data_IF_282688435256
#
_entry.id   IF_282688435256
#
_cell.length_a   1.000
_cell.length_b   1.000
_cell.length_c   1.000
_cell.angle_alpha   90.00
_cell.angle_beta   90.00
_cell.angle_gamma   90.00
#
_symmetry.space_group_name_H-M   'P 1'
#
loop_
_entity.id
_entity.type
_entity.pdbx_description
1 polymer ?
#
# COMPACT_ATOMS: atom_id res chain seq x y z
N UNK A 1 -23.95 -87.03 -40.38
CA UNK A 1 -23.13 -86.26 -41.09
C UNK A 1 -23.49 -85.05 -39.91
N UNK A 2 -22.87 -84.99 -39.52
CA UNK A 2 -22.79 -83.43 -38.32
C UNK A 2 -21.65 -82.68 -38.48
N UNK A 3 -22.28 -81.40 -39.26
CA UNK A 3 -21.73 -80.49 -39.57
C UNK A 3 -20.95 -79.19 -37.98
N UNK A 4 -19.95 -79.68 -37.46
CA UNK A 4 -19.64 -78.57 -36.62
C UNK A 4 -19.27 -76.87 -36.93
N UNK A 5 -20.21 -76.46 -36.43
CA UNK A 5 -20.06 -75.05 -36.95
C UNK A 5 -19.10 -74.48 -36.14
N UNK A 6 -17.90 -73.93 -35.58
CA UNK A 6 -16.85 -73.56 -34.84
C UNK A 6 -17.01 -71.72 -35.36
N UNK A 7 -17.27 -71.40 -34.66
CA UNK A 7 -18.01 -70.05 -34.34
C UNK A 7 -16.52 -69.50 -33.95
N UNK A 8 -15.42 -68.30 -34.46
CA UNK A 8 -14.28 -67.94 -34.45
C UNK A 8 -14.61 -66.51 -33.70
N UNK A 9 -14.61 -66.97 -32.16
CA UNK A 9 -15.10 -65.49 -31.50
C UNK A 9 -13.54 -64.96 -31.63
N UNK A 10 -13.47 -64.02 -32.51
CA UNK A 10 -12.10 -62.68 -32.57
C UNK A 10 -12.60 -62.40 -31.30
N UNK A 11 -11.56 -62.72 -30.27
CA UNK A 11 -10.85 -61.56 -28.83
C UNK A 11 -10.11 -60.86 -29.61
N UNK A 12 -10.90 -59.49 -29.84
CA UNK A 12 -10.22 -58.42 -29.93
C UNK A 12 -9.62 -57.97 -28.46
N UNK A 13 -8.00 -58.12 -28.45
CA UNK A 13 -7.26 -57.69 -27.57
C UNK A 13 -7.57 -55.92 -27.45
N UNK A 14 -8.41 -55.39 -26.90
CA UNK A 14 -8.35 -53.86 -27.32
C UNK A 14 -6.80 -52.97 -26.92
N UNK A 15 -6.65 -52.65 -27.52
CA UNK A 15 -5.07 -51.99 -27.30
C UNK A 15 -5.69 -50.75 -26.58
N UNK A 16 -5.41 -50.13 -25.08
CA UNK A 16 -5.70 -49.24 -24.53
C UNK A 16 -5.42 -47.96 -25.11
N UNK A 17 -6.19 -46.99 -25.70
CA UNK A 17 -6.03 -45.88 -26.21
C UNK A 17 -5.56 -44.93 -25.08
N UNK A 18 -4.69 -43.87 -26.25
CA UNK A 18 -3.57 -43.40 -25.52
C UNK A 18 -4.55 -42.13 -25.02
N UNK A 19 -4.56 -41.12 -24.46
CA UNK A 19 -5.00 -39.83 -23.66
C UNK A 19 -5.22 -38.46 -24.22
N UNK A 20 -6.44 -38.11 -24.41
CA UNK A 20 -6.55 -37.33 -25.52
C UNK A 20 -6.32 -35.72 -24.96
N UNK A 21 -6.54 -34.69 -25.56
CA UNK A 21 -6.42 -33.63 -25.25
C UNK A 21 -5.26 -32.98 -24.28
N UNK A 22 -4.03 -33.64 -24.55
CA UNK A 22 -2.68 -33.62 -23.46
C UNK A 22 -2.25 -31.98 -23.77
N UNK A 23 -2.39 -31.30 -22.28
CA UNK A 23 -1.88 -29.97 -22.93
C UNK A 23 -1.33 -29.24 -21.11
N UNK A 24 0.10 -28.65 -21.59
CA UNK A 24 0.81 -28.33 -20.45
C UNK A 24 0.53 -26.59 -20.78
N UNK A 25 -0.08 -26.35 -19.63
CA UNK A 25 -0.18 -24.84 -19.11
C UNK A 25 0.64 -24.42 -17.62
N UNK A 26 1.14 -23.25 -17.96
CA UNK A 26 1.58 -22.12 -16.95
C UNK A 26 0.94 -20.88 -16.09
N UNK A 27 1.18 -21.09 -14.63
CA UNK A 27 0.13 -19.95 -14.46
C UNK A 27 0.77 -19.17 -13.20
N UNK A 28 1.06 -18.41 -12.69
CA UNK A 28 1.72 -17.85 -11.93
C UNK A 28 3.24 -18.73 -11.35
N UNK A 29 3.66 -18.97 -12.99
CA UNK A 29 5.15 -20.15 -13.09
C UNK A 29 4.40 -21.37 -12.05
N UNK A 30 3.29 -21.82 -11.80
CA UNK A 30 3.14 -23.10 -11.74
C UNK A 30 2.73 -23.70 -13.38
N UNK A 31 3.81 -25.17 -13.51
CA UNK A 31 3.70 -25.97 -14.17
C UNK A 31 2.81 -27.29 -14.36
N UNK A 32 1.68 -27.37 -15.12
CA UNK A 32 0.54 -28.41 -14.73
C UNK A 32 0.51 -29.30 -16.07
N UNK A 33 0.70 -29.95 -16.07
CA UNK A 33 0.28 -31.07 -17.24
C UNK A 33 -1.07 -31.85 -16.99
N UNK A 34 -2.02 -31.68 -17.94
CA UNK A 34 -3.69 -32.34 -17.88
C UNK A 34 -4.05 -32.62 -18.96
N UNK A 35 -4.52 -33.74 -19.00
CA UNK A 35 -5.39 -34.16 -20.31
C UNK A 35 -7.03 -35.20 -19.58
N UNK A 36 -7.55 -35.40 -21.15
CA UNK A 36 -8.81 -35.74 -20.82
C UNK A 36 -9.04 -37.06 -21.13
N UNK A 37 -9.66 -37.81 -20.04
CA UNK A 37 -10.49 -39.42 -20.83
C UNK A 37 -10.28 -39.86 -21.76
N UNK A 38 -10.07 -40.63 -22.45
CA UNK A 38 -10.38 -41.34 -24.14
C UNK A 38 -12.21 -41.78 -23.75
N UNK A 39 -12.92 -41.37 -24.47
CA UNK A 39 -14.69 -41.87 -24.54
C UNK A 39 -14.30 -43.10 -24.90
N UNK A 40 -15.17 -44.05 -23.38
CA UNK A 40 -15.18 -45.59 -23.37
C UNK A 40 -14.20 -46.34 -22.68
N UNK A 41 -13.48 -45.10 -22.01
CA UNK A 41 -12.59 -45.51 -21.33
C UNK A 41 -12.77 -46.90 -20.03
N UNK A 42 -12.18 -48.01 -19.41
CA UNK A 42 -12.73 -48.82 -18.61
C UNK A 42 -12.11 -48.16 -17.05
N UNK A 43 -12.77 -48.82 -15.97
CA UNK A 43 -12.76 -48.26 -14.66
C UNK A 43 -11.26 -48.47 -14.65
N UNK A 44 -10.93 -47.90 -13.85
CA UNK A 44 -9.48 -48.48 -12.60
C UNK A 44 -8.17 -47.93 -13.62
N UNK A 45 -8.54 -47.24 -14.68
CA UNK A 45 -6.98 -46.33 -15.77
C UNK A 45 -5.99 -45.61 -14.16
N UNK A 46 -5.08 -45.90 -13.98
CA UNK A 46 -4.00 -44.97 -14.17
C UNK A 46 -2.92 -44.33 -14.77
N UNK A 47 -2.58 -43.12 -14.57
CA UNK A 47 -1.41 -42.82 -15.72
C UNK A 47 0.10 -42.10 -15.37
N UNK A 48 0.78 -42.46 -15.80
CA UNK A 48 2.14 -41.91 -15.74
C UNK A 48 2.46 -41.13 -16.26
N UNK A 49 3.29 -39.86 -16.46
CA UNK A 49 3.69 -38.73 -16.85
C UNK A 49 5.07 -38.20 -16.66
N UNK A 50 5.67 -37.71 -17.54
CA UNK A 50 6.95 -37.53 -17.94
C UNK A 50 7.24 -36.44 -18.56
N UNK A 51 8.43 -35.11 -18.54
CA UNK A 51 8.51 -34.37 -18.42
C UNK A 51 10.14 -34.52 -19.32
N UNK A 52 10.65 -33.11 -20.01
CA UNK A 52 11.49 -33.04 -20.46
C UNK A 52 11.67 -31.71 -20.71
N UNK A 53 13.07 -30.87 -20.70
CA UNK A 53 13.53 -29.76 -21.26
C UNK A 53 13.88 -30.14 -22.19
N UNK A 54 14.33 -29.02 -23.46
CA UNK A 54 14.85 -28.82 -24.53
C UNK A 54 16.11 -29.52 -24.70
N UNK A 55 16.99 -29.72 -23.82
CA UNK A 55 18.28 -30.03 -23.46
C UNK A 55 18.39 -31.68 -22.32
N UNK A 56 17.54 -31.85 -22.20
CA UNK A 56 17.37 -33.01 -21.26
C UNK A 56 16.51 -34.29 -21.68
N UNK A 57 16.76 -35.25 -22.08
CA UNK A 57 15.93 -36.47 -21.66
C UNK A 57 14.31 -36.34 -21.07
N UNK A 58 13.50 -37.26 -21.09
CA UNK A 58 12.59 -37.45 -20.54
C UNK A 58 12.52 -37.59 -19.33
N UNK A 59 12.41 -36.98 -18.36
CA UNK A 59 12.36 -38.01 -16.52
C UNK A 59 11.01 -37.98 -16.23
N UNK A 60 10.70 -38.99 -15.51
CA UNK A 60 9.49 -39.46 -14.75
C UNK A 60 9.53 -38.08 -13.42
N UNK A 61 7.38 -37.92 -13.78
CA UNK A 61 7.25 -36.94 -12.88
C UNK A 61 6.33 -38.05 -12.12
N UNK A 62 4.88 -37.80 -12.34
CA UNK A 62 3.82 -38.41 -11.05
C UNK A 62 3.67 -39.60 -11.92
N UNK A 63 3.88 -40.97 -10.95
CA UNK A 63 3.51 -42.44 -11.24
C UNK A 63 2.14 -42.86 -10.53
N UNK A 64 1.90 -43.89 -11.60
CA UNK A 64 0.26 -44.23 -10.93
C UNK A 64 -0.60 -43.61 -10.35
N UNK A 65 -0.83 -42.26 -10.87
CA UNK A 65 -2.23 -41.20 -10.45
C UNK A 65 -3.49 -41.78 -11.20
N UNK A 66 -4.74 -41.42 -10.40
CA UNK A 66 -5.68 -41.37 -10.96
C UNK A 66 -6.55 -40.10 -11.06
N UNK A 67 -5.61 -38.60 -10.86
CA UNK A 67 -5.92 -37.80 -11.41
C UNK A 67 -5.62 -37.91 -12.76
N UNK A 68 -6.52 -36.33 -13.31
CA UNK A 68 -6.22 -35.72 -14.82
C UNK A 68 -5.20 -34.69 -14.77
N UNK A 69 -4.09 -34.76 -14.40
CA UNK A 69 -3.70 -33.68 -13.87
C UNK A 69 -2.28 -34.05 -12.99
N UNK A 70 -0.76 -33.75 -13.54
CA UNK A 70 0.18 -33.66 -12.87
C UNK A 70 1.12 -32.38 -12.49
N UNK A 71 1.04 -32.16 -11.45
CA UNK A 71 1.74 -30.92 -10.97
C UNK A 71 3.27 -31.08 -11.48
N UNK A 72 4.17 -30.61 -12.48
CA UNK A 72 5.41 -30.32 -13.10
C UNK A 72 6.12 -29.60 -11.69
N UNK A 73 5.67 -28.69 -11.48
CA UNK A 73 6.57 -27.30 -10.80
C UNK A 73 7.07 -27.96 -9.51
N UNK A 74 6.37 -29.30 -9.11
CA UNK A 74 7.56 -30.11 -7.95
C UNK A 74 8.90 -30.75 -8.17
N UNK A 75 9.27 -30.65 -9.72
CA UNK A 75 10.14 -31.19 -10.05
C UNK A 75 11.37 -30.68 -10.66
N UNK A 76 11.43 -29.32 -9.46
CA UNK A 76 13.10 -28.48 -9.26
C UNK A 76 13.02 -27.77 -10.95
N UNK A 77 11.69 -27.15 -11.68
CA UNK A 77 11.84 -26.74 -12.80
C UNK A 77 12.32 -25.37 -12.92
N UNK A 78 13.41 -24.96 -14.03
CA UNK A 78 13.94 -23.66 -14.32
C UNK A 78 12.81 -22.74 -14.89
N UNK A 79 12.90 -21.60 -14.33
CA UNK A 79 11.89 -20.58 -15.09
C UNK A 79 12.15 -20.21 -16.58
N UNK A 80 13.32 -20.63 -16.89
CA UNK A 80 13.80 -20.37 -18.15
C UNK A 80 14.11 -21.79 -19.15
N UNK A 81 13.40 -22.21 -18.85
CA UNK A 81 13.48 -23.65 -19.85
C UNK A 81 12.65 -23.56 -20.73
N UNK A 82 12.64 -24.43 -21.81
CA UNK A 82 11.23 -25.17 -22.44
C UNK A 82 11.00 -26.52 -22.05
N UNK A 83 9.96 -26.40 -22.00
CA UNK A 83 9.15 -27.68 -21.35
C UNK A 83 8.04 -28.38 -22.35
N UNK A 84 8.19 -29.55 -22.17
CA UNK A 84 7.57 -30.80 -22.98
C UNK A 84 7.05 -31.64 -22.06
N UNK A 85 5.55 -32.03 -22.10
CA UNK A 85 4.98 -32.96 -20.88
C UNK A 85 4.58 -34.06 -21.78
N UNK A 86 4.79 -35.72 -21.64
CA UNK A 86 3.58 -36.83 -21.97
C UNK A 86 3.11 -37.28 -20.95
N UNK A 87 1.88 -38.45 -21.33
CA UNK A 87 1.36 -39.00 -20.53
C UNK A 87 0.62 -39.96 -20.96
N UNK A 88 0.73 -41.56 -20.41
CA UNK A 88 0.50 -42.75 -20.90
C UNK A 88 -0.40 -43.28 -19.77
N UNK A 89 -1.48 -43.65 -20.80
CA UNK A 89 -2.84 -44.71 -19.38
C UNK A 89 -2.26 -45.53 -19.51
N UNK A 90 -2.61 -46.43 -17.96
CA UNK A 90 -1.76 -47.52 -17.65
C UNK A 90 -3.48 -48.13 -16.89
N UNK A 91 -3.57 -49.79 -17.17
CA UNK A 91 -4.56 -50.67 -16.79
C UNK A 91 -3.91 -52.36 -16.78
N UNK A 92 -3.93 -52.71 -15.22
CA UNK A 92 -2.93 -53.27 -14.82
C UNK A 92 -1.44 -53.46 -15.52
N UNK A 93 -1.40 -54.37 -16.14
CA UNK A 93 -0.01 -54.46 -16.72
C UNK A 93 0.47 -53.80 -18.12
N UNK A 94 -0.70 -53.90 -18.80
CA UNK A 94 -1.31 -52.88 -20.27
C UNK A 94 -1.16 -51.45 -20.27
N UNK A 95 -0.39 -50.76 -21.20
CA UNK A 95 -0.08 -49.39 -20.66
C UNK A 95 -0.65 -49.21 -22.98
N UNK A 96 -0.87 -47.91 -22.63
CA UNK A 96 -1.27 -46.72 -23.94
C UNK A 96 -0.23 -46.64 -24.87
N UNK A 97 -0.06 -45.58 -26.14
CA UNK A 97 0.84 -45.10 -26.51
C UNK A 97 1.23 -43.90 -25.48
N UNK A 98 2.07 -43.69 -25.65
CA UNK A 98 2.60 -41.71 -25.03
C UNK A 98 2.10 -40.64 -26.13
N UNK A 99 0.98 -39.87 -25.28
CA UNK A 99 0.66 -38.71 -26.02
C UNK A 99 1.49 -37.27 -25.16
N UNK A 100 2.21 -36.78 -26.49
CA UNK A 100 2.66 -35.71 -25.51
C UNK A 100 1.83 -33.81 -25.91
N UNK A 101 2.38 -33.19 -24.84
CA UNK A 101 1.47 -31.71 -24.86
C UNK A 101 2.25 -31.29 -26.00
N UNK A 102 1.87 -29.91 -25.83
CA UNK A 102 2.51 -28.16 -26.40
C UNK A 102 3.66 -28.08 -25.95
N UNK A 103 4.35 -27.59 -26.17
CA UNK A 103 5.16 -26.85 -25.37
C UNK A 103 5.24 -25.33 -24.78
N UNK A 104 5.96 -25.49 -23.79
CA UNK A 104 5.51 -23.97 -22.71
C UNK A 104 7.14 -23.51 -22.22
N UNK A 105 7.16 -21.91 -22.72
CA UNK A 105 8.47 -21.33 -21.84
C UNK A 105 7.88 -21.07 -20.89
N UNK A 106 7.99 -20.76 -19.15
CA UNK A 106 7.58 -20.46 -18.77
C UNK A 106 7.57 -18.44 -18.06
N UNK A 107 8.58 -18.51 -18.58
CA UNK A 107 9.50 -16.84 -17.94
C UNK A 107 8.36 -16.38 -19.52
N UNK A 108 8.02 -16.64 -20.46
CA UNK A 108 7.34 -16.24 -21.74
C UNK A 108 5.70 -16.19 -21.57
N UNK A 109 5.71 -17.43 -21.66
CA UNK A 109 4.01 -17.86 -21.54
C UNK A 109 3.60 -18.61 -20.22
N UNK A 110 3.80 -18.05 -19.00
CA UNK A 110 2.98 -18.54 -17.85
C UNK A 110 1.58 -17.14 -18.45
N UNK A 111 0.79 -16.98 -17.81
CA UNK A 111 -0.43 -16.71 -17.32
C UNK A 111 -0.11 -16.30 -16.05
N UNK A 112 0.07 -14.72 -16.31
CA UNK A 112 -0.60 -14.12 -14.71
C UNK A 112 -1.55 -13.74 -14.54
N UNK A 113 -1.90 -14.03 -13.05
CA UNK A 113 -3.04 -13.98 -12.28
C UNK A 113 -3.58 -12.73 -11.88
N UNK A 114 -4.83 -12.68 -11.81
CA UNK A 114 -5.00 -11.30 -10.90
C UNK A 114 -4.16 -10.71 -9.75
N UNK A 115 -4.13 -9.20 -9.50
CA UNK A 115 -3.39 -8.71 -8.73
C UNK A 115 -4.46 -8.91 -7.38
N UNK A 116 -4.29 -8.77 -6.06
CA UNK A 116 -5.10 -8.34 -5.47
C UNK A 116 -5.50 -6.68 -5.66
N UNK A 117 -6.46 -6.21 -4.78
CA UNK A 117 -6.67 -4.46 -4.74
C UNK A 117 -7.21 -3.93 -3.54
N UNK A 118 -6.99 -3.37 -2.89
CA UNK A 118 -7.32 -3.01 -1.70
C UNK A 118 -7.49 -0.93 -1.93
N UNK A 119 -8.20 -0.71 -1.61
CA UNK A 119 -8.89 1.11 -1.74
C UNK A 119 -9.31 1.46 -0.31
N UNK A 120 -8.58 2.76 0.00
CA UNK A 120 -9.41 3.58 1.34
C UNK A 120 -8.84 4.74 0.49
N UNK A 121 -10.11 5.34 1.22
CA UNK A 121 -10.55 6.79 1.41
C UNK A 121 -9.64 7.90 1.53
N UNK A 122 -9.46 8.90 1.60
CA UNK A 122 -8.97 10.11 2.32
C UNK A 122 -9.22 11.27 1.72
N UNK A 123 -10.30 12.19 2.53
CA UNK A 123 -10.77 13.51 1.55
C UNK A 123 -11.37 12.87 -0.06
N UNK A 124 -10.85 13.77 -0.93
CA UNK A 124 -10.83 13.40 -2.77
C UNK A 124 -9.63 12.87 -2.51
N UNK A 125 -9.48 11.68 -2.13
CA UNK A 125 -8.05 11.07 -2.98
C UNK A 125 -8.86 9.40 -2.57
N UNK A 126 -8.20 8.54 -3.32
CA UNK A 126 -7.97 7.00 -3.32
C UNK A 126 -6.71 6.63 -3.38
N UNK A 127 -6.08 5.99 -2.10
CA UNK A 127 -4.70 5.07 -1.82
C UNK A 127 -5.24 3.77 -2.57
N UNK A 128 -4.69 3.25 -3.48
CA UNK A 128 -4.91 2.38 -4.35
C UNK A 128 -3.63 1.58 -3.60
N UNK A 129 -3.89 -0.01 -3.11
CA UNK A 129 -2.77 -0.93 -2.48
C UNK A 129 -2.58 -1.89 -3.19
N UNK A 130 -1.60 -2.30 -4.31
CA UNK A 130 -1.84 -3.76 -4.97
C UNK A 130 -0.88 -4.52 -3.90
N UNK A 131 -1.63 -5.99 -4.01
CA UNK A 131 -0.25 -7.06 -3.45
C UNK A 131 -0.42 -7.75 -5.05
N UNK A 132 1.03 -8.29 -4.88
CA UNK A 132 1.37 -9.19 -6.14
C UNK A 132 0.98 -10.67 -5.76
N UNK A 133 0.51 -11.32 -7.09
CA UNK A 133 -0.25 -12.26 -7.25
C UNK A 133 0.84 -13.69 -6.65
N UNK A 134 0.34 -14.82 -6.19
CA UNK A 134 1.21 -15.73 -5.18
C UNK A 134 2.00 -16.65 -6.67
N UNK A 135 3.39 -16.68 -6.84
CA UNK A 135 4.17 -17.55 -7.65
C UNK A 135 4.55 -18.42 -6.77
N UNK A 136 4.83 -20.11 -7.76
CA UNK A 136 5.02 -20.74 -6.79
C UNK A 136 7.10 -21.26 -6.91
N UNK A 137 7.56 -20.59 -7.94
CA UNK A 137 8.89 -21.18 -8.32
C UNK A 137 9.59 -19.65 -8.05
N UNK A 138 9.07 -18.78 -8.71
CA UNK A 138 9.59 -17.23 -7.76
C UNK A 138 9.05 -16.28 -7.89
N UNK A 139 9.35 -14.91 -7.36
CA UNK A 139 8.48 -14.03 -7.18
C UNK A 139 8.56 -13.26 -8.65
N UNK A 140 7.19 -12.31 -8.53
CA UNK A 140 6.76 -11.86 -9.88
C UNK A 140 8.06 -11.03 -10.48
N UNK A 141 8.76 -10.36 -9.64
CA UNK A 141 9.87 -9.07 -9.47
C UNK A 141 10.94 -9.82 -9.55
N UNK A 142 11.38 -10.80 -9.41
CA UNK A 142 12.77 -11.36 -9.82
C UNK A 142 12.39 -12.26 -11.07
N UNK A 143 11.95 -12.49 -11.54
CA UNK A 143 11.53 -13.15 -13.14
C UNK A 143 10.96 -11.78 -13.91
N UNK A 144 9.99 -11.33 -13.80
CA UNK A 144 9.75 -10.05 -14.46
C UNK A 144 10.50 -9.05 -14.02
N UNK A 145 11.43 -8.16 -15.51
CA UNK A 145 12.08 -7.19 -14.91
C UNK A 145 10.65 -6.18 -16.06
N UNK A 146 10.60 -4.75 -15.46
CA UNK A 146 10.33 -3.73 -15.80
C UNK A 146 8.19 -4.24 -15.43
N UNK A 147 7.90 -4.68 -14.52
CA UNK A 147 6.46 -4.87 -13.82
C UNK A 147 5.42 -3.39 -14.01
N UNK A 148 4.95 -3.63 -14.49
CA UNK A 148 4.28 -2.08 -14.16
C UNK A 148 2.46 -2.35 -13.99
N UNK A 149 2.09 -2.26 -13.20
CA UNK A 149 0.54 -2.11 -12.78
C UNK A 149 -0.44 -0.99 -13.73
N UNK A 150 -0.95 -1.40 -14.16
CA UNK A 150 -2.10 -0.21 -14.85
C UNK A 150 -3.53 -0.39 -14.45
N UNK A 151 -3.67 0.88 -14.02
CA UNK A 151 -4.67 1.20 -13.25
C UNK A 151 -6.17 2.18 -13.91
N UNK A 152 -6.98 1.30 -13.67
CA UNK A 152 -7.95 1.55 -14.63
C UNK A 152 -9.26 2.27 -13.43
N UNK A 153 -9.79 3.31 -13.34
CA UNK A 153 -10.85 3.93 -12.53
C UNK A 153 -11.60 4.74 -13.00
N UNK A 154 -13.04 4.78 -12.64
CA UNK A 154 -13.87 5.38 -13.22
C UNK A 154 -15.08 5.63 -11.87
N UNK A 155 -15.84 6.57 -12.14
CA UNK A 155 -17.18 7.09 -11.29
C UNK A 155 -18.27 5.73 -11.84
N UNK A 156 -18.92 5.53 -10.51
CA UNK A 156 -19.77 4.69 -10.24
C UNK A 156 -21.17 4.96 -11.57
N UNK A 157 -21.79 4.01 -12.25
CA UNK A 157 -22.99 4.56 -12.80
C UNK A 157 -22.01 5.38 -14.06
N UNK A 158 -20.68 5.96 -14.53
CA UNK A 158 -20.32 6.32 -15.77
C UNK A 158 -19.92 5.20 -16.64
N UNK A 159 -19.93 5.73 -18.19
CA UNK A 159 -19.32 4.67 -19.46
C UNK A 159 -18.17 4.15 -19.34
N UNK A 160 -18.24 3.20 -19.56
CA UNK A 160 -16.96 2.61 -19.73
C UNK A 160 -15.62 3.30 -20.64
N UNK A 161 -15.89 4.04 -21.25
CA UNK A 161 -14.70 4.62 -22.25
C UNK A 161 -14.48 6.04 -21.76
N UNK A 162 -15.00 6.78 -20.69
CA UNK A 162 -14.53 7.41 -19.86
C UNK A 162 -13.69 7.10 -18.61
N UNK A 163 -12.86 6.39 -18.24
CA UNK A 163 -12.27 5.33 -17.91
C UNK A 163 -10.81 6.26 -17.69
N UNK A 164 -10.71 6.56 -16.71
CA UNK A 164 -9.38 7.38 -16.28
C UNK A 164 -7.85 6.15 -16.46
N UNK A 165 -6.87 6.84 -16.52
CA UNK A 165 -5.82 5.04 -16.63
C UNK A 165 -4.64 5.82 -16.07
N UNK A 166 -4.26 5.12 -15.28
CA UNK A 166 -2.65 5.93 -14.61
C UNK A 166 -1.61 4.19 -14.67
N UNK A 167 -0.73 4.57 -14.47
CA UNK A 167 0.32 3.49 -14.46
C UNK A 167 1.47 3.98 -13.69
N UNK A 168 1.70 2.65 -12.51
CA UNK A 168 2.92 2.58 -11.34
C UNK A 168 3.86 1.43 -11.70
N UNK A 169 5.20 1.77 -11.17
CA UNK A 169 5.37 0.50 -10.81
C UNK A 169 6.28 -0.05 -9.40
N UNK A 170 4.82 0.94 -8.32
CA UNK A 170 4.83 0.80 -7.18
C UNK A 170 3.58 -0.13 -6.61
N UNK A 171 3.81 -0.73 -5.99
CA UNK A 171 2.48 -1.55 -4.36
C UNK A 171 1.42 -1.04 -4.23
N UNK A 172 1.61 0.77 -4.23
CA UNK A 172 0.77 1.77 -3.47
C UNK A 172 1.05 2.97 -4.60
N UNK A 173 -0.42 3.57 -4.74
CA UNK A 173 -0.80 4.54 -5.15
C UNK A 173 -1.86 5.34 -4.96
N UNK A 174 -1.19 6.84 -5.38
CA UNK A 174 -2.53 7.95 -4.76
C UNK A 174 -3.50 8.11 -6.04
N UNK A 175 -4.45 7.99 -6.29
CA UNK A 175 -5.42 8.61 -7.14
C UNK A 175 -6.11 10.17 -6.18
N UNK A 176 -5.91 11.37 -6.84
CA UNK A 176 -5.91 12.47 -6.42
C UNK A 176 -7.07 13.43 -7.71
N UNK A 177 -7.76 14.18 -6.97
CA UNK A 177 -8.47 15.19 -7.71
C UNK A 177 -9.71 14.45 -8.28
N UNK A 178 -9.96 13.52 -6.94
CA UNK A 178 -11.36 13.46 -7.35
C UNK A 178 -12.64 14.08 -6.72
N UNK A 179 -13.76 14.09 -7.27
CA UNK A 179 -15.01 14.22 -6.83
C UNK A 179 -15.38 14.23 -5.16
N UNK A 180 -15.86 15.05 -4.23
CA UNK A 180 -16.36 14.64 -3.02
C UNK A 180 -17.42 14.01 -3.26
N UNK A 181 -17.20 12.89 -2.03
CA UNK A 181 -18.86 12.41 -2.01
C UNK A 181 -18.99 11.45 -2.99
N UNK A 182 -18.38 10.88 -3.84
CA UNK A 182 -18.23 10.13 -4.86
C UNK A 182 -17.58 9.13 -4.86
N UNK A 183 -18.50 8.08 -5.40
CA UNK A 183 -18.32 6.45 -5.16
C UNK A 183 -17.24 6.43 -6.94
N UNK A 184 -16.32 5.69 -6.46
CA UNK A 184 -15.18 5.42 -7.85
C UNK A 184 -15.04 3.66 -7.54
N UNK A 185 -15.10 3.02 -8.99
CA UNK A 185 -14.31 1.61 -8.79
C UNK A 185 -13.20 1.59 -9.58
N UNK A 186 -12.19 0.95 -9.71
CA UNK A 186 -10.81 0.65 -9.31
C UNK A 186 -10.66 -0.63 -10.19
N UNK A 187 -9.59 -1.22 -11.45
CA UNK A 187 -9.65 -2.69 -11.88
C UNK A 187 -7.71 -2.56 -12.09
N UNK A 188 -7.43 -3.26 -11.90
CA UNK A 188 -5.84 -3.21 -12.26
C UNK A 188 -5.92 -4.56 -12.53
N UNK A 189 -4.43 -4.51 -13.45
CA UNK A 189 -3.96 -5.53 -14.66
C UNK A 189 -2.59 -5.50 -14.56
N UNK A 190 -1.59 -6.48 -14.86
CA UNK A 190 -0.21 -5.91 -14.82
C UNK A 190 0.05 -6.27 -15.94
N UNK A 191 1.61 -5.73 -16.08
CA UNK A 191 1.98 -5.63 -17.82
C UNK A 191 3.66 -5.83 -17.07
N UNK A 192 4.25 -6.67 -18.11
CA UNK A 192 5.45 -7.07 -17.76
C UNK A 192 6.21 -6.72 -19.62
N UNK A 193 7.54 -6.47 -19.21
CA UNK A 193 8.30 -6.89 -20.20
C UNK A 193 8.58 -7.74 -20.86
N UNK A 194 8.20 -9.08 -20.38
CA UNK A 194 8.50 -10.27 -21.16
C UNK A 194 7.12 -11.37 -21.41
N UNK A 195 6.25 -11.11 -20.74
CA UNK A 195 4.84 -11.85 -21.54
C UNK A 195 4.55 -10.77 -22.53
N UNK A 196 4.24 -11.64 -23.64
CA UNK A 196 3.28 -11.00 -24.62
C UNK A 196 1.65 -10.51 -24.38
N UNK A 197 0.90 -11.24 -23.19
CA UNK A 197 0.04 -10.86 -22.55
C UNK A 197 -0.37 -9.96 -21.29
N UNK A 198 -0.96 -9.43 -21.05
CA UNK A 198 -1.05 -8.78 -19.53
C UNK A 198 -1.89 -9.81 -19.16
N UNK A 199 -1.18 -9.58 -17.79
CA UNK A 199 -2.46 -10.70 -16.11
C UNK A 199 -4.23 -10.73 -16.85
N UNK A 200 -4.99 -11.30 -15.99
CA UNK A 200 -5.51 -11.14 -15.91
C UNK A 200 -6.12 -9.80 -15.24
N UNK A 201 -6.96 -9.41 -15.08
CA UNK A 201 -8.00 -8.17 -14.33
C UNK A 201 -7.91 -8.38 -13.11
N UNK A 202 -7.47 -7.60 -11.97
CA UNK A 202 -8.58 -7.70 -10.77
C UNK A 202 -9.91 -7.59 -10.62
N UNK A 203 -10.58 -7.78 -9.55
CA UNK A 203 -11.95 -7.42 -9.28
C UNK A 203 -12.25 -6.21 -9.28
N UNK A 204 -13.17 -5.65 -10.00
CA UNK A 204 -13.37 -4.42 -9.69
C UNK A 204 -13.50 -3.88 -8.13
N UNK A 205 -13.13 -3.29 -7.53
CA UNK A 205 -13.03 -2.34 -5.95
C UNK A 205 -13.44 -1.18 -6.34
N UNK A 206 -14.93 -1.02 -5.11
CA UNK A 206 -15.24 0.28 -5.38
C UNK A 206 -15.19 1.03 -3.79
N UNK A 207 -14.80 2.31 -4.25
CA UNK A 207 -15.02 3.09 -2.53
C UNK A 207 -15.51 4.73 -3.01
N UNK A 208 -16.19 5.14 -1.92
CA UNK A 208 -16.93 6.16 -1.97
C UNK A 208 -15.45 7.56 -1.27
N UNK A 209 -15.51 8.30 -2.23
CA UNK A 209 -14.82 9.89 -1.58
C UNK A 209 -15.01 10.10 -0.73
N UNK A 210 -14.13 11.26 0.66
CA UNK A 210 -14.96 11.49 1.62
C UNK A 210 -14.87 13.14 1.23
N UNK A 211 -15.49 13.73 2.14
CA UNK A 211 -15.18 15.61 2.09
C UNK A 211 -14.12 16.18 0.98
N UNK A 212 -14.53 17.06 0.71
CA UNK A 212 -13.45 18.42 0.13
C UNK A 212 -12.27 18.68 0.87
N UNK A 213 -11.21 18.25 0.58
CA UNK A 213 -10.03 19.04 1.63
C UNK A 213 -9.33 20.13 0.78
N UNK A 214 -10.32 21.11 1.68
CA UNK A 214 -10.07 22.49 1.66
C UNK A 214 -9.39 23.35 2.24
N UNK A 215 -7.69 23.23 2.30
CA UNK A 215 -6.98 24.14 3.64
C UNK A 215 -7.36 25.18 4.08
N UNK A 216 -8.30 25.97 3.23
CA UNK A 216 -8.73 27.53 3.07
C UNK A 216 -9.74 27.36 4.65
N UNK A 217 -10.35 26.30 4.69
CA UNK A 217 -11.56 26.50 5.81
C UNK A 217 -11.16 26.30 7.48
N UNK A 218 -10.26 26.01 7.51
CA UNK A 218 -9.44 25.69 8.80
C UNK A 218 -8.83 27.47 8.91
N UNK A 219 -8.28 27.78 8.18
CA UNK A 219 -7.56 28.78 8.31
C UNK A 219 -8.46 29.99 8.29
N UNK A 220 -9.70 30.25 7.83
CA UNK A 220 -10.62 30.98 7.97
C UNK A 220 -11.32 31.13 9.30
N UNK A 221 -11.39 29.32 9.77
CA UNK A 221 -11.99 29.59 11.25
C UNK A 221 -11.05 30.24 12.19
N UNK A 222 -10.18 30.00 11.86
CA UNK A 222 -8.26 30.57 12.65
C UNK A 222 -8.80 31.55 12.95
N UNK A 223 -8.78 32.64 12.04
CA UNK A 223 -9.07 34.19 11.27
C UNK A 223 -10.15 34.74 12.34
N UNK A 224 -11.38 34.19 11.74
CA UNK A 224 -12.47 34.44 12.82
C UNK A 224 -12.35 34.01 14.27
N UNK A 225 -11.31 33.30 14.60
CA UNK A 225 -11.32 33.32 16.56
C UNK A 225 -10.28 33.94 16.36
N UNK A 226 -9.02 34.32 15.71
CA UNK A 226 -8.12 35.43 16.00
C UNK A 226 -9.04 36.54 16.50
N UNK A 227 -9.73 37.27 15.37
CA UNK A 227 -10.70 38.30 15.12
C UNK A 227 -11.45 38.67 16.72
N UNK A 228 -12.35 37.29 17.37
CA UNK A 228 -13.33 37.09 18.14
C UNK A 228 -12.19 37.83 19.25
N UNK A 229 -11.26 37.10 19.25
CA UNK A 229 -10.11 37.02 21.25
C UNK A 229 -9.89 38.83 20.66
N UNK A 230 -9.10 39.58 20.00
CA UNK A 230 -8.91 40.57 19.81
C UNK A 230 -10.10 41.52 20.55
N UNK A 231 -11.56 41.34 19.81
CA UNK A 231 -13.04 42.13 20.34
C UNK A 231 -12.56 41.97 21.94
N UNK A 232 -12.59 41.02 22.05
CA UNK A 232 -12.77 40.39 23.78
C UNK A 232 -11.79 41.15 24.64
N UNK A 233 -10.68 41.49 23.96
CA UNK A 233 -9.51 41.73 24.90
C UNK A 233 -10.25 43.72 24.92
N UNK A 234 -10.07 44.00 23.74
CA UNK A 234 -10.69 45.34 23.36
C UNK A 234 -11.76 46.05 24.34
N UNK A 235 -12.53 44.87 24.26
CA UNK A 235 -13.89 45.04 25.59
C UNK A 235 -13.36 45.40 26.79
N UNK A 236 -12.81 44.18 27.71
CA UNK A 236 -12.10 43.81 28.59
C UNK A 236 -11.25 45.32 29.04
N UNK A 237 -10.23 45.54 27.92
CA UNK A 237 -9.73 46.93 28.16
C UNK A 237 -10.20 48.44 28.26
N UNK A 238 -11.47 48.41 27.36
CA UNK A 238 -12.67 49.22 27.45
C UNK A 238 -13.39 49.28 28.94
N UNK A 239 -13.88 48.13 29.66
CA UNK A 239 -14.33 48.04 30.65
C UNK A 239 -13.52 48.11 31.74
N UNK A 240 -12.51 48.50 31.52
CA UNK A 240 -11.14 48.15 32.37
C UNK A 240 -10.80 49.93 32.70
N UNK A 241 -10.71 50.55 31.97
CA UNK A 241 -10.60 51.80 31.23
C UNK A 241 -11.84 52.60 32.03
N UNK A 242 -13.12 52.26 31.90
CA UNK A 242 -14.23 53.24 32.62
C UNK A 242 -14.77 52.55 33.92
N UNK A 243 -13.75 51.43 34.59
CA UNK A 243 -13.97 51.79 35.92
C UNK A 243 -13.04 51.97 36.24
N UNK A 244 -11.83 52.50 36.13
CA UNK A 244 -11.10 53.08 36.44
C UNK A 244 -10.79 54.34 36.35
N UNK A 245 -11.50 55.04 35.27
CA UNK A 245 -12.51 56.30 35.19
C UNK A 245 -13.35 56.16 36.61
N UNK A 246 -14.51 55.45 36.26
CA UNK A 246 -15.51 55.94 37.91
C UNK A 246 -14.62 55.56 39.14
N UNK A 247 -13.35 55.25 39.43
CA UNK A 247 -13.10 55.13 40.73
C UNK A 247 -11.94 56.24 40.48
N UNK A 248 -11.34 56.78 39.79
CA UNK A 248 -10.62 57.97 39.71
C UNK A 248 -11.48 59.24 39.72
N UNK A 249 -12.62 59.08 39.28
CA UNK A 249 -12.92 61.05 39.27
C UNK A 249 -13.64 61.52 40.12
N UNK A 250 -13.24 61.19 41.59
CA UNK A 250 -13.94 61.73 42.77
C UNK A 250 -13.10 61.84 43.87
N UNK A 251 -11.70 62.69 43.71
CA UNK A 251 -11.04 63.51 44.68
C UNK A 251 -10.53 65.36 44.00
N UNK A 252 -11.89 65.37 44.36
CA UNK A 252 -11.84 67.51 43.81
C UNK A 252 -11.17 67.70 45.60
N UNK A 253 -9.87 68.02 45.44
CA UNK A 253 -9.74 68.38 46.91
C UNK A 253 -9.93 69.58 46.79
N UNK A 254 -10.52 70.29 48.01
CA UNK A 254 -10.26 71.64 47.24
C UNK A 254 -9.08 72.49 48.32
N UNK A 255 -9.37 74.12 47.78
CA UNK A 255 -7.77 74.54 47.53
C UNK A 255 -7.01 75.11 48.64
N UNK A 256 -7.93 74.65 50.02
CA UNK A 256 -7.27 74.94 51.21
C UNK A 256 -6.29 74.44 51.61
N UNK A 257 -5.69 73.35 51.19
CA UNK A 257 -4.56 72.39 51.97
C UNK A 257 -3.60 72.72 51.60
N UNK A 258 -3.08 73.12 50.33
CA UNK A 258 -1.44 73.88 49.82
C UNK A 258 -1.25 75.14 50.56
N UNK A 259 -2.00 75.79 51.17
CA UNK A 259 -1.23 76.68 52.16
C UNK A 259 -0.94 76.50 53.51
N UNK A 260 -1.22 75.59 53.97
CA UNK A 260 -0.71 74.75 55.03
C UNK A 260 0.68 74.05 55.22
N UNK A 261 1.51 73.57 54.09
CA UNK A 261 2.67 72.64 53.81
C UNK A 261 3.16 73.87 53.60
N UNK A 262 3.72 75.37 53.29
CA UNK A 262 4.55 76.10 52.94
C UNK A 262 5.11 76.85 54.16
N UNK A 263 4.64 76.76 55.02
CA UNK A 263 5.17 77.40 56.09
C UNK A 263 6.37 76.58 56.92
N UNK A 264 7.81 77.09 56.83
CA UNK A 264 9.07 76.68 57.54
C UNK A 264 8.88 75.94 59.06
N UNK A 265 8.87 74.91 59.36
CA UNK A 265 8.91 74.76 60.88
C UNK A 265 10.11 75.44 61.85
N UNK A 266 9.68 76.17 62.39
CA UNK A 266 10.54 76.04 63.87
C UNK A 266 10.62 75.31 64.54
N UNK A 267 11.03 74.11 64.41
CA UNK A 267 11.59 72.90 65.38
C UNK A 267 13.05 72.78 65.55
N UNK A 268 12.96 72.88 66.90
CA UNK A 268 14.32 72.69 67.03
C UNK A 268 15.38 71.51 66.90
N UNK A 269 14.55 70.18 66.74
CA UNK A 269 15.16 69.27 66.06
C UNK A 269 15.93 69.27 64.72
N UNK A 270 15.74 70.25 64.02
CA UNK A 270 16.07 70.89 63.04
C UNK A 270 17.59 71.51 63.26
N UNK A 271 17.57 72.53 64.09
CA UNK A 271 19.18 73.24 64.90
C UNK A 271 20.20 72.22 65.41
N UNK A 272 19.82 71.23 65.99
CA UNK A 272 20.41 70.12 66.19
C UNK A 272 21.52 69.33 65.61
N UNK A 273 20.27 69.04 63.93
CA UNK A 273 21.06 67.89 63.47
C UNK A 273 21.67 69.00 62.44
N UNK A 274 22.06 70.60 61.90
CA UNK A 274 23.05 70.96 61.45
C UNK A 274 23.86 71.41 61.99
N UNK A 275 24.15 71.02 63.01
CA UNK A 275 25.16 71.08 63.76
C UNK A 275 26.88 70.11 64.57
N UNK A 276 26.44 68.97 63.68
CA UNK A 276 27.24 67.95 64.02
C UNK A 276 27.89 67.51 62.64
N UNK A 277 29.43 67.29 63.33
CA UNK A 277 30.43 67.04 62.30
C UNK A 277 30.12 65.69 61.18
N UNK A 278 30.38 65.49 60.38
CA UNK A 278 30.20 64.64 59.28
C UNK A 278 30.76 63.11 59.95
N UNK A 279 30.13 62.46 59.64
CA UNK A 279 30.88 60.82 59.72
C UNK A 279 32.10 60.17 59.12
N UNK A 280 33.17 59.92 59.16
CA UNK A 280 33.94 59.22 58.50
C UNK A 280 33.18 58.18 58.00
N UNK A 281 33.07 57.16 56.35
CA UNK A 281 32.37 56.02 56.11
C UNK A 281 33.81 55.36 55.49
N UNK A 282 34.12 54.27 56.06
CA UNK A 282 35.48 53.54 55.29
C UNK A 282 34.48 52.62 54.20
N UNK A 283 35.13 52.98 53.12
CA UNK A 283 34.45 52.46 51.94
C UNK A 283 36.10 51.42 51.46
N UNK A 284 35.79 50.13 51.59
CA UNK A 284 36.63 49.35 50.61
C UNK A 284 36.15 48.61 49.33
N UNK A 285 36.89 48.65 48.38
CA UNK A 285 36.87 48.31 47.16
C UNK A 285 36.70 47.03 47.08
N UNK A 286 35.54 46.49 46.37
CA UNK A 286 35.51 45.14 45.99
C UNK A 286 35.84 45.67 44.21
N UNK A 287 36.49 44.72 43.80
CA UNK A 287 37.00 44.38 42.25
C UNK A 287 36.23 43.44 42.30
N UNK A 288 35.70 43.38 40.54
CA UNK A 288 34.85 42.27 39.90
C UNK A 288 35.85 41.69 38.47
N UNK A 289 36.76 40.84 38.48
CA UNK A 289 37.01 40.20 37.41
C UNK A 289 35.88 39.51 36.56
N UNK A 290 35.67 39.56 35.60
CA UNK A 290 34.77 38.80 34.68
C UNK A 290 35.78 38.08 33.60
N UNK A 291 35.27 36.31 34.14
CA UNK A 291 36.31 35.49 33.57
C UNK A 291 35.35 35.04 32.31
N UNK A 292 35.55 35.07 31.28
CA UNK A 292 35.37 34.92 29.69
C UNK A 292 35.87 33.16 29.72
N UNK A 293 34.89 32.14 29.85
CA UNK A 293 35.60 30.90 29.72
C UNK A 293 34.54 30.36 27.78
N UNK A 294 36.10 29.96 26.58
CA UNK A 294 35.16 29.59 25.32
C UNK A 294 35.66 27.86 25.92
N UNK A 295 35.11 27.20 25.73
CA UNK A 295 35.28 25.87 24.76
C UNK A 295 34.11 25.52 24.23
N UNK A 296 33.94 25.10 23.08
CA UNK A 296 34.62 23.93 22.04
C UNK A 296 33.27 23.55 21.95
N UNK A 297 32.97 23.18 20.62
CA UNK A 297 32.14 21.99 20.08
C UNK A 297 32.58 20.73 19.41
N UNK A 298 32.63 19.61 19.64
CA UNK A 298 33.16 18.74 18.66
C UNK A 298 31.76 18.06 18.29
N UNK A 299 32.42 17.48 17.17
CA UNK A 299 31.67 16.37 15.87
C UNK A 299 30.71 15.51 16.43
N UNK A 300 29.42 15.68 16.38
CA UNK A 300 28.13 14.85 15.58
C UNK A 300 27.58 14.88 14.42
#
# INVERSE_FOLDING_TARGET
>A
MIRTNWIWTLVVSGALGPPTNVTLKSRNLDLVLSWDLPEGSPHGLSYSTEFRSAITAFQPACRNITELRCDLSLFNISIYGNYTGRVQALLGAHRSPWTASNHIVPDKDTIIGSPSVSLMSHHQTLVVSIEDPKFILSSLRNVFHSVFYNISYWKMGQDRELRRRDRTSQNRMVLDNLDPWTEYCVQVFITTGRTPHPSEPSREVCEKTGSEDSPWVPAVIVLVVMVILVILVVLVVLRWRHISQFLCLKDVVPDNVTQTLLAPPESSMFLAMKNSEPIEEINHQVSVVAAVRTVEKEVL
#
